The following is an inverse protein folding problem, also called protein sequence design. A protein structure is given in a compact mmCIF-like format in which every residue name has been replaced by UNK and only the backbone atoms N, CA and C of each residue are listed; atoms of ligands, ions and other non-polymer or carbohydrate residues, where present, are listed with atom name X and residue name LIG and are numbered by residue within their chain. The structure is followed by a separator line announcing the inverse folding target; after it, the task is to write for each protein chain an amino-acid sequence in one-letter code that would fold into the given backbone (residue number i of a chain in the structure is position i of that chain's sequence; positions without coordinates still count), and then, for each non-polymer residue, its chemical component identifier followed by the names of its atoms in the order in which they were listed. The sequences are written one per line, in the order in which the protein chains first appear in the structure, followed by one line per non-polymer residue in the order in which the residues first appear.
data_IF_537336467172
#
_entry.id   IF_537336467172
#
_cell.length_a   1.000
_cell.length_b   1.000
_cell.length_c   1.000
_cell.angle_alpha   90.00
_cell.angle_beta   90.00
_cell.angle_gamma   90.00
#
_symmetry.space_group_name_H-M   'P 1'
#
loop_
_entity.id
_entity.type
_entity.pdbx_description
1 polymer ?
#
# COMPACT_ATOMS: atom_id res chain seq x y z
N UNK A 1 -11.05 20.29 9.69
CA UNK A 1 -11.08 19.71 8.08
C UNK A 1 -12.28 20.14 7.70
N UNK A 2 -12.26 19.57 6.38
CA UNK A 2 -13.32 20.34 5.47
C UNK A 2 -14.88 20.39 6.35
N UNK A 3 -15.78 21.50 6.07
CA UNK A 3 -16.99 21.20 6.96
C UNK A 3 -17.76 20.35 6.56
N UNK A 4 -18.21 19.70 5.15
CA UNK A 4 -18.63 18.47 4.79
C UNK A 4 -18.15 17.60 5.39
N UNK A 5 -16.67 17.37 5.58
CA UNK A 5 -16.60 16.41 6.37
C UNK A 5 -17.26 16.01 8.02
N UNK A 6 -16.80 17.10 8.85
CA UNK A 6 -17.54 17.20 9.66
C UNK A 6 -18.87 16.90 9.99
N UNK A 7 -19.87 17.73 9.23
CA UNK A 7 -21.03 17.33 9.17
C UNK A 7 -21.35 16.26 8.80
N UNK A 8 -20.57 15.10 8.11
CA UNK A 8 -21.17 13.42 8.21
C UNK A 8 -20.50 13.20 9.28
N UNK A 9 -19.51 13.63 10.22
CA UNK A 9 -19.21 13.08 11.47
C UNK A 9 -20.15 13.11 12.60
N UNK A 10 -20.58 14.44 12.59
CA UNK A 10 -21.71 14.94 13.32
C UNK A 10 -23.37 13.68 13.02
N UNK A 11 -23.88 13.90 11.98
CA UNK A 11 -24.56 12.77 11.22
C UNK A 11 -24.45 11.29 11.89
N UNK A 12 -22.78 11.02 12.03
CA UNK A 12 -22.98 9.59 12.35
C UNK A 12 -23.07 9.56 14.08
N UNK A 13 -22.41 10.22 14.67
CA UNK A 13 -22.23 10.60 16.01
C UNK A 13 -24.08 10.45 16.62
N UNK A 14 -24.66 11.26 16.13
CA UNK A 14 -26.10 11.53 16.00
C UNK A 14 -26.93 10.21 15.77
N UNK A 15 -26.35 9.25 14.60
CA UNK A 15 -27.22 7.45 14.92
C UNK A 15 -26.43 6.86 15.19
N UNK A 16 -25.51 6.91 16.09
CA UNK A 16 -24.72 6.22 17.17
C UNK A 16 -25.62 6.23 18.28
N UNK A 17 -26.29 7.82 18.31
CA UNK A 17 -26.71 7.65 20.21
C UNK A 17 -28.22 7.36 20.05
N UNK A 18 -28.22 6.55 18.67
CA UNK A 18 -29.89 5.56 19.23
C UNK A 18 -29.60 4.57 19.98
N UNK A 19 -28.36 3.95 20.34
CA UNK A 19 -28.24 2.68 21.12
C UNK A 19 -27.05 3.12 21.74
N UNK A 20 -26.49 4.37 21.84
CA UNK A 20 -25.01 4.82 22.89
C UNK A 20 -25.24 6.11 23.33
N UNK A 21 -24.37 6.24 24.32
CA UNK A 21 -24.17 7.67 24.75
C UNK A 21 -23.21 8.70 23.95
N UNK A 22 -23.84 10.35 24.04
CA UNK A 22 -23.17 10.78 22.99
C UNK A 22 -21.84 10.60 23.24
N UNK A 23 -21.16 10.64 24.02
CA UNK A 23 -19.43 10.14 24.48
C UNK A 23 -18.94 9.23 24.08
N UNK A 24 -19.50 8.14 24.12
CA UNK A 24 -19.17 7.46 23.61
C UNK A 24 -18.75 6.98 22.24
N UNK A 25 -20.03 7.53 21.24
CA UNK A 25 -20.12 7.19 19.68
C UNK A 25 -19.17 8.52 19.11
N UNK A 26 -18.50 9.43 20.36
CA UNK A 26 -17.69 10.44 19.62
C UNK A 26 -16.08 9.52 19.98
N UNK A 27 -16.05 9.12 20.86
CA UNK A 27 -14.94 8.15 21.21
C UNK A 27 -14.46 7.26 20.39
N UNK A 28 -15.20 6.10 20.30
CA UNK A 28 -15.36 5.33 18.92
C UNK A 28 -15.29 5.75 17.88
N UNK A 29 -15.42 6.89 16.93
CA UNK A 29 -15.56 7.59 16.04
C UNK A 29 -13.77 8.18 15.62
N UNK A 30 -13.44 8.38 16.65
CA UNK A 30 -12.05 8.75 17.17
C UNK A 30 -11.09 7.75 17.13
N UNK A 31 -11.46 6.97 17.40
CA UNK A 31 -10.57 5.54 17.51
C UNK A 31 -10.38 4.91 15.99
N UNK A 32 -10.92 4.96 15.05
CA UNK A 32 -11.91 4.58 13.83
C UNK A 32 -10.60 5.65 13.06
N UNK A 33 -11.19 6.33 13.13
CA UNK A 33 -10.12 7.91 12.77
C UNK A 33 -8.42 7.60 12.82
N UNK A 34 -8.57 7.06 14.08
CA UNK A 34 -7.20 6.61 14.28
C UNK A 34 -6.11 5.68 13.75
N UNK A 35 -6.74 4.30 13.72
CA UNK A 35 -6.57 3.47 13.24
C UNK A 35 -6.45 3.80 11.76
N UNK A 36 -7.27 3.82 10.72
CA UNK A 36 -7.43 4.66 9.49
C UNK A 36 -6.06 5.10 8.89
N UNK A 37 -5.82 6.48 10.04
CA UNK A 37 -4.37 6.71 9.91
C UNK A 37 -3.23 6.31 10.46
N UNK A 38 -3.13 5.37 11.14
CA UNK A 38 -2.04 4.29 11.84
C UNK A 38 -1.78 3.58 10.30
N UNK A 39 -3.24 3.10 9.52
CA UNK A 39 -2.90 2.17 8.18
C UNK A 39 -2.53 2.98 7.11
N UNK A 40 -3.11 4.13 6.93
CA UNK A 40 -2.34 4.71 5.86
C UNK A 40 -1.02 5.44 5.90
N UNK A 41 -0.39 5.70 7.10
CA UNK A 41 1.19 5.73 7.33
C UNK A 41 1.82 4.50 7.13
N UNK A 42 1.32 3.02 7.17
CA UNK A 42 2.08 1.61 6.89
C UNK A 42 1.78 1.40 5.09
N UNK A 43 0.58 2.11 4.76
CA UNK A 43 0.84 2.55 3.52
C UNK A 43 1.77 2.82 2.58
N UNK A 44 1.78 4.35 3.22
CA UNK A 44 2.70 5.06 2.85
C UNK A 44 4.03 4.51 2.90
N UNK A 45 4.40 4.62 3.91
CA UNK A 45 6.12 3.79 4.17
C UNK A 45 6.16 2.71 3.01
N UNK A 46 4.88 1.24 2.85
CA UNK A 46 5.03 1.03 1.27
C UNK A 46 5.70 1.28 0.44
N UNK A 47 4.46 2.31 -0.25
CA UNK A 47 5.10 3.35 -0.98
C UNK A 47 6.55 4.15 -1.23
N UNK A 48 6.68 4.46 -0.65
CA UNK A 48 8.15 5.26 -0.13
C UNK A 48 9.79 4.23 -0.07
N UNK A 49 8.96 3.23 0.06
CA UNK A 49 10.36 2.00 -0.71
C UNK A 49 10.21 1.43 -1.41
N UNK A 50 9.05 1.51 -2.04
CA UNK A 50 8.74 1.07 -3.66
C UNK A 50 9.29 2.22 -5.06
N UNK A 51 9.15 3.72 -4.18
CA UNK A 51 9.47 4.93 -4.73
C UNK A 51 11.10 4.56 -4.95
N UNK A 52 11.61 4.10 -3.80
CA UNK A 52 12.75 4.06 -3.65
C UNK A 52 13.83 3.54 -4.25
N UNK A 53 12.97 2.53 -4.66
CA UNK A 53 13.27 0.93 -6.12
C UNK A 53 13.81 1.73 -6.84
N UNK A 54 12.58 2.51 -7.53
CA UNK A 54 12.45 2.99 -8.77
C UNK A 54 13.54 3.85 -9.10
N UNK A 55 13.96 4.97 -7.74
CA UNK A 55 14.87 5.69 -7.98
C UNK A 55 16.23 5.06 -7.78
N UNK A 56 16.21 3.77 -7.45
CA UNK A 56 17.63 2.81 -7.65
C UNK A 56 17.80 2.37 -9.09
N UNK A 57 16.47 1.58 -9.90
CA UNK A 57 16.68 1.53 -10.78
C UNK A 57 16.27 -0.36 -10.63
N UNK A 58 15.97 -0.64 -9.65
CA UNK A 58 15.91 -1.97 -9.19
C UNK A 58 14.68 -1.98 -9.98
N UNK A 59 13.61 -1.49 -10.35
CA UNK A 59 12.03 -2.10 -10.70
C UNK A 59 12.05 -1.05 -12.04
N UNK A 60 11.35 -1.91 -12.83
CA UNK A 60 11.23 -1.42 -14.70
C UNK A 60 10.39 -0.28 -14.27
N UNK A 61 10.41 0.18 -15.04
CA UNK A 61 9.44 1.51 -15.30
C UNK A 61 8.38 1.23 -15.98
N UNK A 62 7.27 1.79 -15.85
CA UNK A 62 6.02 1.69 -16.30
C UNK A 62 5.79 2.40 -17.87
N UNK A 63 5.53 1.15 -19.00
CA UNK A 63 5.77 1.72 -20.58
C UNK A 63 4.94 3.01 -20.67
N UNK A 64 5.71 3.39 -21.11
CA UNK A 64 5.43 5.31 -21.21
C UNK A 64 4.07 5.51 -22.41
N UNK A 65 3.53 4.72 -22.80
CA UNK A 65 2.01 4.38 -23.41
C UNK A 65 1.41 4.03 -22.49
N UNK A 66 1.55 3.48 -21.11
CA UNK A 66 0.48 3.06 -20.15
C UNK A 66 0.71 4.24 -19.00
N UNK A 67 1.75 4.28 -19.26
CA UNK A 67 1.71 5.77 -17.72
C UNK A 67 0.88 6.77 -18.20
N UNK A 68 -0.17 7.65 -16.85
CA UNK A 68 -0.84 8.23 -16.93
C UNK A 68 -0.22 9.46 -17.07
N UNK A 69 -0.98 10.79 -17.81
CA UNK A 69 -0.65 11.96 -18.37
C UNK A 69 -1.39 12.79 -17.51
N UNK A 70 -0.14 12.81 -15.86
CA UNK A 70 -0.42 13.27 -14.98
C UNK A 70 0.33 13.24 -14.02
N UNK A 71 1.12 14.95 -13.84
CA UNK A 71 2.29 15.27 -12.89
C UNK A 71 2.78 14.42 -11.39
N UNK A 72 2.15 13.80 -11.10
CA UNK A 72 1.43 13.20 -10.08
C UNK A 72 3.06 12.37 -9.50
N UNK A 73 3.50 11.77 -10.14
CA UNK A 73 4.69 10.48 -9.88
C UNK A 73 4.44 9.92 -9.72
N UNK A 74 5.33 8.73 -10.00
CA UNK A 74 5.32 7.14 -9.44
C UNK A 74 4.70 6.41 -9.00
N UNK A 75 4.02 6.78 -7.99
CA UNK A 75 3.08 6.13 -7.28
C UNK A 75 1.40 6.23 -7.81
N UNK A 76 1.07 6.11 -8.64
CA UNK A 76 0.41 6.03 -9.77
C UNK A 76 -0.10 4.24 -10.08
N UNK A 77 0.45 3.72 -10.54
CA UNK A 77 0.03 2.49 -10.22
C UNK A 77 -0.30 1.53 -9.54
N UNK A 78 0.03 2.30 -8.03
CA UNK A 78 -0.87 2.03 -6.93
C UNK A 78 -1.99 2.47 -6.55
N UNK A 79 -2.68 3.03 -7.10
CA UNK A 79 -3.53 3.89 -6.90
C UNK A 79 -5.00 3.12 -7.46
N UNK A 80 -5.94 3.19 -6.62
CA UNK A 80 -7.10 2.53 -7.03
C UNK A 80 -7.69 2.95 -8.43
N UNK A 81 -8.22 2.58 -9.42
CA UNK A 81 -8.62 3.10 -10.88
C UNK A 81 -7.50 2.90 -11.39
N UNK A 82 -6.04 2.26 -11.26
CA UNK A 82 -5.32 1.92 -12.23
C UNK A 82 -5.20 0.48 -12.83
N UNK A 83 -6.39 -0.21 -12.25
CA UNK A 83 -6.70 -1.37 -12.49
C UNK A 83 -6.12 -1.94 -13.69
N UNK A 84 -6.31 -1.83 -15.09
CA UNK A 84 -6.43 -2.08 -16.26
C UNK A 84 -4.70 -1.83 -16.69
N UNK A 85 -3.86 -1.10 -15.96
CA UNK A 85 -2.39 -0.25 -16.19
C UNK A 85 -1.46 -1.73 -15.52
N UNK A 86 -1.63 -2.74 -14.77
CA UNK A 86 -0.80 -3.43 -14.03
C UNK A 86 0.37 -4.56 -15.02
N UNK A 87 0.23 -4.00 -15.83
CA UNK A 87 0.88 -5.19 -16.60
C UNK A 87 2.49 -5.66 -16.86
N UNK A 88 3.36 -4.52 -15.94
CA UNK A 88 4.22 -4.74 -15.22
C UNK A 88 5.30 -4.56 -13.87
N UNK A 89 3.81 -4.99 -13.25
CA UNK A 89 3.70 -4.74 -11.58
C UNK A 89 4.71 -5.75 -11.31
N UNK A 90 5.41 -5.43 -10.64
CA UNK A 90 6.59 -6.70 -9.74
C UNK A 90 6.03 -6.77 -8.58
N UNK A 91 6.22 -7.82 -8.03
CA UNK A 91 5.34 -8.55 -6.90
C UNK A 91 5.63 -7.83 -5.59
N UNK A 92 6.57 -7.04 -5.63
CA UNK A 92 6.34 -6.02 -4.45
C UNK A 92 5.45 -4.78 -4.32
N UNK A 93 5.16 -4.30 -5.65
CA UNK A 93 3.98 -3.60 -5.69
C UNK A 93 2.97 -3.53 -5.66
N UNK A 94 2.70 -5.57 -6.15
CA UNK A 94 0.81 -6.11 -6.04
C UNK A 94 0.91 -6.05 -4.40
N UNK A 95 1.90 -6.31 -3.67
CA UNK A 95 1.69 -6.42 -2.32
C UNK A 95 1.15 -4.90 -1.53
N UNK A 96 1.91 -3.96 -1.69
CA UNK A 96 1.52 -2.22 -1.57
C UNK A 96 -0.08 -2.01 -2.15
N UNK A 97 -0.58 -2.34 -3.26
CA UNK A 97 -2.11 -2.74 -4.08
C UNK A 97 -2.94 -3.29 -2.99
N UNK A 98 -2.55 -4.20 -2.64
CA UNK A 98 -3.28 -5.16 -1.41
C UNK A 98 -3.64 -5.05 -0.44
N UNK A 99 -2.54 -3.46 0.34
CA UNK A 99 -2.23 -3.15 1.55
C UNK A 99 -4.15 -2.29 1.23
N UNK A 100 -3.82 -1.49 0.04
CA UNK A 100 -4.75 -0.27 -0.15
C UNK A 100 -6.45 -0.56 -0.23
N UNK A 101 -6.38 -1.45 -1.00
CA UNK A 101 -7.35 -2.50 -1.34
C UNK A 101 -7.91 -3.18 -0.82
N UNK A 102 -7.27 -3.59 -0.01
CA UNK A 102 -7.84 -5.32 1.27
C UNK A 102 -7.90 -4.31 2.20
N UNK A 103 -6.60 -4.36 2.90
CA UNK A 103 -6.45 -4.44 4.25
C UNK A 103 -6.73 -2.97 5.28
N UNK A 104 -6.46 -2.00 4.47
CA UNK A 104 -6.83 -0.47 4.90
C UNK A 104 -8.25 -0.26 4.72
N UNK A 105 -9.12 -1.17 3.90
CA UNK A 105 -11.04 -1.02 3.46
C UNK A 105 -11.55 -2.13 4.98
N UNK A 106 -10.65 -3.11 5.54
CA UNK A 106 -10.87 -3.95 5.91
C UNK A 106 -10.76 -3.55 7.40
N UNK A 107 -9.19 -2.75 8.05
CA UNK A 107 -9.40 -1.57 9.25
C UNK A 107 -10.17 -0.89 9.52
N UNK A 108 -10.50 -0.40 8.43
CA UNK A 108 -11.70 0.67 8.44
C UNK A 108 -13.32 0.22 9.21
N UNK A 109 -13.67 -0.77 8.01
CA UNK A 109 -14.71 -1.45 8.37
C UNK A 109 -14.69 -2.48 9.38
N UNK A 110 -13.56 -3.07 10.28
CA UNK A 110 -13.48 -3.61 11.54
C UNK A 110 -13.43 -2.53 13.07
N UNK A 111 -12.81 -1.49 12.24
CA UNK A 111 -13.14 -0.20 13.37
C UNK A 111 -14.59 0.72 13.47
N UNK A 112 -15.26 0.37 12.49
CA UNK A 112 -16.39 0.65 12.58
C UNK A 112 -17.63 0.09 13.50
N UNK A 113 -17.37 -1.01 13.83
CA UNK A 113 -17.97 -2.12 14.70
C UNK A 113 -18.00 -3.01 15.20
N UNK A 114 -16.38 -2.75 15.57
CA UNK A 114 -15.76 -3.66 16.86
C UNK A 114 -15.95 -4.90 16.84
N UNK A 115 -15.61 -5.52 15.50
CA UNK A 115 -14.99 -6.42 14.85
C UNK A 115 -13.34 -6.58 15.30
N UNK A 116 -12.79 -6.54 16.63
CA UNK A 116 -11.86 -6.08 16.98
C UNK A 116 -10.57 -7.35 16.44
N UNK A 117 -11.50 -8.70 16.64
CA UNK A 117 -10.79 -9.85 16.96
C UNK A 117 -10.63 -11.04 15.83
N UNK A 118 -11.55 -10.81 15.02
CA UNK A 118 -11.60 -11.44 13.61
C UNK A 118 -11.01 -10.71 12.42
N UNK A 119 -11.66 -9.46 11.91
CA UNK A 119 -11.43 -8.55 10.59
C UNK A 119 -10.23 -7.37 11.03
N UNK A 120 -9.79 -7.18 12.20
CA UNK A 120 -8.85 -6.53 12.57
C UNK A 120 -7.49 -7.17 12.48
N UNK A 121 -7.74 -8.35 12.98
CA UNK A 121 -6.16 -9.25 13.13
C UNK A 121 -6.16 -10.38 11.89
N UNK A 122 -7.18 -10.56 11.58
CA UNK A 122 -7.31 -11.44 10.77
C UNK A 122 -7.34 -10.67 9.27
N UNK A 123 -7.76 -10.01 8.82
CA UNK A 123 -7.80 -9.13 7.55
C UNK A 123 -7.64 -7.81 7.35
N UNK A 124 -7.24 -7.25 8.64
CA UNK A 124 -6.74 -5.52 8.81
C UNK A 124 -5.70 -5.63 8.84
N UNK A 125 -5.33 -5.12 10.13
CA UNK A 125 -4.09 -4.44 10.83
C UNK A 125 -3.29 -5.61 10.84
N UNK A 126 -3.02 -7.13 11.12
CA UNK A 126 -2.20 -7.88 11.47
C UNK A 126 -1.69 -8.35 9.86
N UNK A 127 -2.69 -8.69 8.60
CA UNK A 127 -1.95 -8.63 8.12
C UNK A 127 -1.29 -7.55 6.65
N UNK A 128 -1.92 -5.89 7.40
CA UNK A 128 -0.63 -4.89 6.61
C UNK A 128 0.67 -4.96 7.30
N UNK A 129 0.85 -5.40 8.32
CA UNK A 129 1.52 -5.26 9.07
C UNK A 129 2.64 -6.20 8.29
N UNK A 130 1.99 -7.70 8.07
CA UNK A 130 3.32 -8.74 7.21
C UNK A 130 3.10 -8.17 6.01
N UNK A 131 2.68 -7.77 5.64
CA UNK A 131 2.50 -7.09 4.04
C UNK A 131 3.60 -6.17 3.92
N UNK A 132 3.67 -5.43 4.91
CA UNK A 132 4.72 -4.41 5.44
C UNK A 132 6.01 -4.22 5.24
N UNK A 133 6.15 -5.69 6.22
CA UNK A 133 7.42 -6.49 6.91
C UNK A 133 8.03 -7.63 4.92
N UNK A 134 7.13 -8.38 4.58
CA UNK A 134 7.27 -8.43 3.56
C UNK A 134 7.56 -7.54 2.23
N UNK A 135 7.70 -6.73 2.17
CA UNK A 135 7.39 -5.34 1.14
C UNK A 135 9.09 -4.82 1.34
N UNK A 136 9.57 -4.76 2.88
CA UNK A 136 10.82 -4.29 3.12
C UNK A 136 11.48 -5.24 3.62
N UNK A 137 11.78 -6.89 3.42
CA UNK A 137 12.55 -8.11 2.94
C UNK A 137 12.86 -8.03 1.63
N UNK A 138 11.51 -7.97 0.84
CA UNK A 138 11.79 -7.68 -0.84
C UNK A 138 12.70 -6.65 -1.59
N UNK A 139 12.22 -5.56 -0.96
CA UNK A 139 13.49 -4.36 -1.17
C UNK A 139 14.76 -5.10 -0.96
N UNK A 140 14.89 -5.18 -0.09
CA UNK A 140 16.36 -5.91 0.87
C UNK A 140 17.06 -6.50 -0.14
N UNK A 141 16.21 -7.64 -1.02
CA UNK A 141 16.78 -8.85 -1.25
C UNK A 141 17.52 -8.44 -2.66
N UNK A 142 16.14 -7.51 -3.02
CA UNK A 142 16.70 -6.69 -4.84
C UNK A 142 17.85 -6.14 -4.53
N UNK A 143 17.78 -5.20 -3.77
CA UNK A 143 19.34 -4.61 -3.16
C UNK A 143 20.74 -5.53 -3.19
N UNK A 144 20.04 -6.65 -2.30
CA UNK A 144 21.60 -7.24 -2.25
C UNK A 144 21.50 -8.15 -3.54
N UNK A 145 20.81 -8.64 -4.66
CA UNK A 145 20.88 -9.34 -5.67
C UNK A 145 21.95 -8.27 -6.47
N UNK A 146 21.43 -7.00 -6.99
CA UNK A 146 21.98 -6.04 -7.35
C UNK A 146 23.58 -5.60 -7.35
N UNK A 147 23.54 -5.78 -5.82
CA UNK A 147 24.52 -5.99 -5.48
C UNK A 147 26.06 -7.02 -5.67
N UNK A 148 25.47 -8.15 -5.39
CA UNK A 148 26.55 -9.48 -5.98
C UNK A 148 26.42 -9.50 -7.46
N UNK A 149 25.11 -9.33 -7.71
CA UNK A 149 25.39 -9.21 -9.23
C UNK A 149 26.73 -8.44 -9.81
N UNK A 150 27.14 -7.16 -9.57
CA UNK A 150 27.91 -6.48 -9.64
C UNK A 150 29.37 -6.32 -9.37
N UNK A 151 29.34 -7.07 -8.33
CA UNK A 151 30.21 -7.38 -7.85
C UNK A 151 30.82 -8.75 -8.51
N UNK A 152 29.94 -9.98 -9.34
CA UNK A 152 30.56 -11.00 -9.32
C UNK A 152 30.44 -10.87 -11.14
N UNK A 153 30.17 -9.97 -11.67
CA UNK A 153 30.26 -9.35 -12.95
C UNK A 153 28.85 -9.87 -13.89
N UNK A 154 27.96 -10.91 -13.37
CA UNK A 154 27.00 -11.69 -13.56
C UNK A 154 26.30 -10.78 -14.82
N UNK A 155 26.59 -9.98 -15.39
CA UNK A 155 25.97 -8.41 -16.35
C UNK A 155 26.60 -9.43 -17.55
N UNK A 156 27.86 -9.22 -17.37
CA UNK A 156 28.98 -10.08 -18.59
C UNK A 156 28.27 -11.75 -19.39
N UNK A 157 27.84 -12.38 -17.90
CA UNK A 157 26.88 -13.45 -18.70
C UNK A 157 25.70 -13.62 -19.72
N UNK A 158 24.87 -12.85 -18.91
CA UNK A 158 23.75 -12.20 -19.22
C UNK A 158 23.93 -12.36 -21.04
N UNK A 159 24.31 -10.80 -21.68
CA UNK A 159 25.34 -10.41 -22.86
C UNK A 159 25.71 -11.63 -23.55
N UNK A 160 26.84 -12.39 -22.91
CA UNK A 160 27.29 -13.70 -23.88
C UNK A 160 26.19 -14.56 -24.17
N UNK A 161 25.17 -14.89 -23.07
CA UNK A 161 24.07 -15.68 -23.39
C UNK A 161 23.06 -15.63 -25.13
N UNK A 162 22.56 -14.23 -24.98
CA UNK A 162 21.86 -13.47 -26.06
C UNK A 162 22.67 -13.49 -27.15
N UNK A 163 23.85 -13.06 -27.67
CA UNK A 163 25.34 -13.23 -28.55
C UNK A 163 25.15 -14.85 -29.29
N UNK A 164 25.10 -15.62 -28.46
CA UNK A 164 24.99 -16.87 -28.51
C UNK A 164 24.11 -17.94 -29.35
N UNK A 165 22.94 -17.07 -29.74
CA UNK A 165 21.35 -17.20 -30.53
C UNK A 165 21.34 -17.22 -31.64
N UNK A 166 22.08 -16.66 -32.22
CA UNK A 166 22.27 -16.43 -34.32
C UNK A 166 22.39 -17.62 -34.64
#
# INVERSE_FOLDING_TARGET
GAPRYQAKRDAWIKKCQGCHSPRFAAEQLSAMDEQIHISFTKWREAVNIIVGLYLEGLLDPMPADLAPDWTGGHTLCLLPGGAPRFYNVSDIERMAIEMIVYQVTAVYKAAAHFAIDDVTYNAGAFPMDRKLIEIKSEASKLRRITTLEKEVGIEVLVDRLQVGGR
#
